data_IF_152954300821
#
_entry.id   IF_152954300821
#
_cell.length_a   1.000
_cell.length_b   1.000
_cell.length_c   1.000
_cell.angle_alpha   90.00
_cell.angle_beta   90.00
_cell.angle_gamma   90.00
#
_symmetry.space_group_name_H-M   'P 1'
#
loop_
_entity.id
_entity.type
_entity.pdbx_description
1 polymer ?
#
# COMPACT_ATOMS: atom_id res chain seq x y z
N UNK A 1 10.16 -5.34 2.82
CA UNK A 1 10.17 -6.82 2.25
C UNK A 1 11.32 -7.39 3.49
N UNK A 2 12.21 -7.10 3.51
CA UNK A 2 14.00 -8.25 3.99
C UNK A 2 13.66 -9.10 5.04
N UNK A 3 12.91 -8.29 6.30
CA UNK A 3 12.59 -8.33 7.83
C UNK A 3 11.06 -9.45 8.09
N UNK A 4 10.74 -10.01 6.87
CA UNK A 4 9.25 -10.57 6.68
C UNK A 4 9.33 -11.49 7.61
N UNK A 5 10.47 -12.41 7.62
CA UNK A 5 10.70 -13.75 8.10
C UNK A 5 10.64 -13.35 9.67
N UNK A 6 11.69 -12.62 9.70
CA UNK A 6 12.13 -12.02 11.51
C UNK A 6 10.46 -11.80 12.14
N UNK A 7 9.73 -10.89 11.03
CA UNK A 7 8.73 -10.15 11.81
C UNK A 7 7.45 -11.60 12.24
N UNK A 8 7.70 -12.99 11.55
CA UNK A 8 6.98 -13.56 12.04
C UNK A 8 7.77 -14.79 12.79
N UNK A 9 9.01 -14.43 12.68
CA UNK A 9 9.34 -15.37 14.14
C UNK A 9 8.96 -14.48 15.49
N UNK A 10 9.03 -13.57 15.38
CA UNK A 10 8.44 -12.46 16.79
C UNK A 10 7.13 -12.69 17.31
N UNK A 11 6.48 -13.70 16.28
CA UNK A 11 5.21 -13.82 16.83
C UNK A 11 3.99 -13.01 16.38
N UNK A 12 4.57 -11.89 15.53
CA UNK A 12 3.68 -11.07 14.66
C UNK A 12 2.55 -12.03 13.93
N UNK A 13 0.85 -11.73 14.13
CA UNK A 13 0.33 -12.77 13.12
C UNK A 13 0.19 -12.42 11.66
N UNK A 14 0.53 -11.37 11.30
CA UNK A 14 0.62 -11.18 10.06
C UNK A 14 1.46 -10.26 9.55
N UNK A 15 2.19 -9.92 8.14
CA UNK A 15 3.53 -8.60 8.52
C UNK A 15 3.00 -7.54 6.92
N UNK A 16 3.16 -6.30 7.34
CA UNK A 16 2.59 -5.17 5.99
C UNK A 16 4.17 -5.31 5.13
N UNK A 17 4.38 -5.15 4.01
CA UNK A 17 5.11 -4.45 3.47
C UNK A 17 5.08 -3.28 2.82
N UNK A 18 6.09 -2.49 2.50
CA UNK A 18 5.74 -1.10 1.52
C UNK A 18 5.80 -0.08 2.05
N UNK A 19 5.35 1.24 1.72
CA UNK A 19 4.53 1.64 0.79
C UNK A 19 5.47 1.57 -0.55
N UNK A 20 4.78 0.53 -1.78
CA UNK A 20 5.29 0.15 -2.78
C UNK A 20 4.74 0.67 -3.66
N UNK A 21 5.54 1.95 -4.51
CA UNK A 21 4.61 2.22 -5.51
C UNK A 21 5.20 1.81 -7.35
N UNK A 22 4.37 2.07 -8.23
CA UNK A 22 4.53 1.11 -9.33
C UNK A 22 6.29 1.67 -9.86
N UNK A 23 6.38 2.65 -10.11
CA UNK A 23 7.50 3.00 -10.37
C UNK A 23 8.67 3.39 -8.83
N UNK A 24 10.04 3.37 -9.65
CA UNK A 24 11.13 3.71 -8.08
C UNK A 24 11.01 5.46 -7.65
N UNK A 25 10.85 5.81 -6.57
CA UNK A 25 11.02 6.96 -6.05
C UNK A 25 12.08 7.50 -4.82
N UNK A 26 12.93 8.33 -4.76
CA UNK A 26 13.61 8.27 -3.66
C UNK A 26 12.84 8.89 -2.52
N UNK A 27 11.60 9.31 -2.64
CA UNK A 27 10.88 10.00 -1.26
C UNK A 27 11.22 11.33 -1.17
N UNK A 28 10.99 12.18 0.48
CA UNK A 28 11.14 13.10 0.33
C UNK A 28 12.49 13.56 0.91
N UNK A 29 13.15 14.80 0.64
CA UNK A 29 14.78 15.08 0.93
C UNK A 29 15.05 14.92 2.87
N UNK A 30 16.24 14.13 2.51
CA UNK A 30 17.07 13.94 4.63
C UNK A 30 17.47 15.39 4.83
N UNK A 31 16.93 15.69 6.14
CA UNK A 31 16.66 14.30 7.19
C UNK A 31 15.04 14.32 7.35
N UNK A 32 14.09 13.03 7.24
CA UNK A 32 12.72 12.89 7.12
C UNK A 32 12.14 11.95 7.89
N UNK A 33 13.08 11.58 8.78
CA UNK A 33 12.92 10.51 10.47
C UNK A 33 13.33 11.34 11.13
N UNK A 34 12.39 11.63 12.44
CA UNK A 34 12.61 12.95 13.55
C UNK A 34 12.13 11.66 14.72
N UNK A 35 12.80 11.85 16.41
CA UNK A 35 12.78 11.24 17.49
C UNK A 35 12.36 12.36 18.38
N UNK A 36 11.25 12.18 18.93
CA UNK A 36 10.72 12.98 20.17
C UNK A 36 10.77 12.08 21.50
N UNK A 37 11.86 12.02 21.99
CA UNK A 37 11.84 11.10 22.80
C UNK A 37 10.97 12.01 24.03
N UNK A 38 10.75 12.90 24.12
CA UNK A 38 9.63 13.57 25.50
C UNK A 38 8.94 13.16 25.35
N UNK A 39 8.16 12.60 23.97
CA UNK A 39 6.70 12.38 23.74
C UNK A 39 7.04 10.72 23.43
N UNK A 40 7.39 9.86 23.47
CA UNK A 40 8.22 8.84 22.87
C UNK A 40 7.42 8.60 21.60
N UNK A 41 7.44 9.45 20.77
CA UNK A 41 7.07 9.61 19.14
C UNK A 41 8.19 9.62 18.10
N UNK A 42 7.80 8.78 17.05
CA UNK A 42 8.54 9.38 15.80
C UNK A 42 7.58 9.94 14.95
N UNK A 43 7.98 11.04 14.33
CA UNK A 43 7.82 12.06 13.61
C UNK A 43 8.48 11.41 11.81
N UNK A 44 7.87 11.40 10.96
CA UNK A 44 8.25 11.31 9.82
C UNK A 44 7.61 12.19 8.44
N UNK A 45 8.58 12.35 7.33
CA UNK A 45 8.00 12.72 5.77
C UNK A 45 8.74 12.31 4.78
N UNK A 46 8.41 10.49 4.96
CA UNK A 46 9.22 9.61 4.17
C UNK A 46 9.46 9.69 2.73
N UNK A 47 7.75 9.86 2.07
CA UNK A 47 7.19 10.31 1.29
C UNK A 47 7.01 8.97 -0.06
N UNK A 48 7.05 7.23 0.38
CA UNK A 48 7.16 6.46 -0.22
C UNK A 48 9.03 5.80 -0.48
N UNK A 49 9.82 6.10 -0.38
CA UNK A 49 10.83 6.08 -0.60
C UNK A 49 10.76 4.47 -1.20
N UNK A 50 11.00 3.95 -2.20
CA UNK A 50 11.31 2.46 -2.76
C UNK A 50 12.00 2.08 -4.09
N UNK A 51 12.24 1.27 -4.15
CA UNK A 51 13.10 0.86 -5.48
C UNK A 51 11.57 0.42 -6.78
N UNK A 52 10.39 0.54 -6.44
CA UNK A 52 9.09 -0.02 -7.22
C UNK A 52 9.29 -1.01 -7.39
N UNK A 53 7.80 -1.36 -7.93
CA UNK A 53 7.57 -2.67 -7.49
C UNK A 53 7.91 -3.60 -8.52
N UNK A 54 8.66 -3.19 -9.70
CA UNK A 54 9.38 -4.65 -10.20
C UNK A 54 10.71 -5.48 -9.36
N UNK A 55 11.27 -4.09 -8.80
CA UNK A 55 12.33 -4.96 -7.77
C UNK A 55 11.87 -5.04 -6.47
N UNK A 56 10.78 -4.65 -6.05
CA UNK A 56 10.31 -5.35 -4.68
C UNK A 56 9.74 -7.02 -5.36
N UNK A 57 9.16 -7.05 -6.78
CA UNK A 57 9.12 -8.41 -6.78
C UNK A 57 10.16 -9.64 -7.21
N UNK A 58 10.96 -8.68 -7.89
CA UNK A 58 12.20 -9.94 -8.16
C UNK A 58 12.80 -9.87 -6.66
N UNK A 59 12.87 -8.93 -5.47
CA UNK A 59 13.25 -9.68 -4.04
C UNK A 59 12.65 -10.57 -3.06
N UNK A 60 11.09 -10.72 -3.54
CA UNK A 60 10.50 -11.20 -2.99
C UNK A 60 10.29 -12.98 -3.42
N UNK A 61 11.01 -12.56 -4.64
CA UNK A 61 10.56 -13.87 -5.23
C UNK A 61 11.67 -14.69 -4.99
N UNK A 62 13.27 -13.92 -5.05
CA UNK A 62 14.42 -15.01 -4.62
C UNK A 62 14.01 -15.28 -3.02
N UNK A 63 13.44 -15.05 -2.29
CA UNK A 63 13.37 -15.20 -0.72
C UNK A 63 11.92 -16.28 -1.07
N UNK A 64 11.13 -16.04 -1.79
CA UNK A 64 10.13 -17.41 -1.86
C UNK A 64 10.43 -18.56 -2.22
N UNK A 65 11.59 -18.74 -3.09
CA UNK A 65 12.03 -19.64 -3.65
C UNK A 65 13.51 -20.57 -2.87
N UNK A 66 14.14 -19.27 -1.62
CA UNK A 66 15.02 -19.64 -1.20
C UNK A 66 14.45 -20.58 0.47
N UNK A 67 13.06 -20.37 0.84
CA UNK A 67 12.36 -20.95 1.89
C UNK A 67 12.62 -20.37 2.72
N UNK A 68 13.07 -19.04 2.76
CA UNK A 68 12.72 -17.23 3.54
C UNK A 68 11.50 -16.68 3.46
N UNK A 69 10.36 -17.57 3.11
CA UNK A 69 9.10 -17.02 3.18
C UNK A 69 8.40 -16.79 4.61
N UNK A 70 7.88 -16.09 5.42
CA UNK A 70 6.84 -16.37 6.69
C UNK A 70 5.68 -16.98 6.20
N UNK A 71 5.41 -17.93 7.32
CA UNK A 71 4.22 -18.62 7.31
C UNK A 71 2.98 -17.95 7.78
N UNK A 72 3.23 -16.93 8.53
CA UNK A 72 1.98 -15.86 8.60
C UNK A 72 1.60 -14.80 6.96
N UNK A 73 0.35 -14.42 7.12
CA UNK A 73 0.41 -13.90 6.06
C UNK A 73 0.94 -12.59 5.49
N UNK A 74 0.92 -12.32 4.49
CA UNK A 74 1.51 -11.22 4.39
C UNK A 74 1.52 -9.79 3.39
N UNK A 75 0.90 -8.62 4.02
CA UNK A 75 0.47 -7.69 3.34
C UNK A 75 0.75 -6.89 2.27
N UNK A 76 0.67 -6.62 1.09
CA UNK A 76 1.43 -5.20 0.08
C UNK A 76 0.89 -3.95 0.99
N UNK A 77 1.27 -3.14 1.09
CA UNK A 77 1.34 -1.69 1.19
C UNK A 77 1.68 -0.85 0.08
N UNK A 78 0.59 -0.55 -0.55
CA UNK A 78 0.87 0.26 -1.80
C UNK A 78 0.28 1.58 -1.94
N UNK A 79 0.81 2.76 -2.81
CA UNK A 79 0.53 3.69 -2.86
C UNK A 79 1.04 4.41 -4.44
N UNK A 80 0.21 5.40 -4.51
CA UNK A 80 0.47 5.89 -5.81
C UNK A 80 1.56 6.28 -6.30
N UNK A 81 2.40 6.54 -7.87
CA UNK A 81 4.03 6.81 -7.94
C UNK A 81 3.44 8.16 -7.61
N UNK A 82 4.47 8.93 -6.79
CA UNK A 82 4.77 10.60 -7.07
C UNK A 82 4.47 11.33 -8.76
N UNK A 83 4.96 10.33 -9.50
CA UNK A 83 5.20 11.08 -10.70
C UNK A 83 3.96 10.63 -11.71
N UNK A 84 3.14 10.05 -11.33
CA UNK A 84 1.58 9.64 -11.53
C UNK A 84 0.81 10.83 -11.37
N UNK A 85 -0.26 11.78 -11.89
CA UNK A 85 -1.08 12.26 -12.39
C UNK A 85 -2.31 11.58 -11.31
N UNK A 86 -3.36 11.98 -10.62
CA UNK A 86 -4.43 11.82 -9.77
C UNK A 86 -5.39 10.66 -10.67
N UNK A 87 -5.43 11.12 -12.05
CA UNK A 87 -6.65 10.67 -12.69
C UNK A 87 -5.81 9.62 -13.55
N UNK A 88 -4.78 8.85 -13.17
CA UNK A 88 -4.17 7.65 -13.69
C UNK A 88 -4.12 6.91 -12.36
N UNK A 89 -4.35 7.34 -11.11
CA UNK A 89 -4.30 6.51 -9.95
C UNK A 89 -4.22 4.93 -9.96
N UNK A 90 -5.64 5.10 -10.41
CA UNK A 90 -6.30 3.60 -10.81
C UNK A 90 -5.38 2.82 -11.40
N UNK A 91 -4.96 2.99 -12.68
CA UNK A 91 -4.22 1.84 -13.70
C UNK A 91 -2.59 1.85 -13.11
N UNK A 92 -2.08 2.93 -11.88
CA UNK A 92 -0.76 2.68 -11.35
C UNK A 92 -0.86 1.33 -10.31
N UNK A 93 -2.21 1.99 -9.29
CA UNK A 93 -2.48 1.33 -8.11
C UNK A 93 -2.31 -0.49 -8.16
N UNK A 94 -3.77 -0.83 -10.05
CA UNK A 94 -4.10 -1.90 -10.48
C UNK A 94 -2.60 -2.85 -10.73
N UNK A 95 -1.64 -2.06 -11.24
CA UNK A 95 -0.45 -2.23 -12.02
C UNK A 95 1.08 -2.82 -11.41
N UNK A 96 0.30 -1.91 -9.99
CA UNK A 96 1.39 -2.53 -8.69
C UNK A 96 0.74 -3.64 -8.27
N UNK A 97 -0.73 -4.18 -8.08
CA UNK A 97 -1.36 -5.40 -7.64
C UNK A 97 -0.80 -6.42 -8.20
N UNK A 98 -0.76 -6.31 -9.29
CA UNK A 98 -0.65 -7.20 -10.95
C UNK A 98 0.96 -7.64 -10.40
N UNK A 99 1.91 -6.74 -10.39
CA UNK A 99 3.20 -7.29 -10.01
C UNK A 99 3.58 -7.71 -8.95
N UNK A 100 2.70 -7.44 -8.15
CA UNK A 100 2.79 -7.81 -6.66
C UNK A 100 1.73 -9.28 -5.97
N UNK A 101 1.69 -9.87 -6.98
CA UNK A 101 0.04 -10.80 -6.66
C UNK A 101 0.43 -11.91 -6.46
N UNK A 102 1.64 -12.28 -6.93
CA UNK A 102 1.93 -13.68 -5.92
C UNK A 102 3.07 -13.68 -5.21
N UNK A 103 2.98 -12.59 -4.21
CA UNK A 103 4.06 -11.97 -2.93
C UNK A 103 3.17 -11.70 -2.20
N UNK A 104 1.87 -11.45 -1.90
CA UNK A 104 1.02 -11.30 -0.95
C UNK A 104 -0.32 -12.10 -0.95
N UNK A 105 -0.73 -11.70 0.09
CA UNK A 105 -2.09 -12.66 0.80
C UNK A 105 -3.26 -11.75 0.60
N UNK A 106 -2.55 -10.44 0.51
CA UNK A 106 -3.82 -9.03 0.76
C UNK A 106 -3.07 -8.40 0.33
N UNK A 107 -3.73 -6.78 0.09
CA UNK A 107 -3.26 -5.76 -0.27
C UNK A 107 -3.91 -4.49 0.66
N UNK A 108 -3.12 -3.46 0.98
CA UNK A 108 -3.67 -2.51 1.46
C UNK A 108 -3.41 -0.97 0.56
N UNK A 109 -4.37 -0.83 -0.28
CA UNK A 109 -4.74 0.13 -0.72
C UNK A 109 -4.73 2.10 0.42
N UNK A 110 -2.92 2.27 0.08
CA UNK A 110 -2.79 3.37 0.79
C UNK A 110 -3.33 4.90 0.30
N UNK A 111 -4.67 5.64 0.52
CA UNK A 111 -4.70 6.92 0.14
C UNK A 111 -4.40 8.11 1.08
N UNK A 112 -3.94 7.59 2.12
CA UNK A 112 -3.83 8.57 3.30
C UNK A 112 -2.69 9.26 3.52
N UNK A 113 -1.65 8.87 2.99
CA UNK A 113 -0.50 9.63 3.39
C UNK A 113 -0.33 11.01 2.87
N UNK A 114 0.33 11.66 3.97
CA UNK A 114 0.57 13.49 3.89
C UNK A 114 1.52 13.64 2.96
N UNK A 115 2.58 12.60 3.24
CA UNK A 115 4.17 12.82 2.85
C UNK A 115 4.11 12.79 1.22
N UNK A 116 3.14 12.50 0.68
CA UNK A 116 3.02 12.32 -0.89
C UNK A 116 1.82 13.09 -1.96
N UNK A 117 2.30 14.48 -2.03
CA UNK A 117 1.54 15.57 -2.60
C UNK A 117 -0.08 14.84 -3.47
N UNK A 118 -1.14 15.50 -3.24
CA UNK A 118 -2.54 15.21 -3.59
C UNK A 118 -2.41 13.64 -3.72
N UNK A 119 -1.99 12.96 -2.90
CA UNK A 119 -2.06 11.50 -2.12
C UNK A 119 -3.58 11.62 -1.49
N UNK A 120 -4.24 11.92 -0.62
CA UNK A 120 -4.96 12.76 -0.06
C UNK A 120 -6.23 12.84 -0.56
N UNK A 121 -6.24 13.93 -1.71
CA UNK A 121 -7.56 14.04 -2.84
C UNK A 121 -7.85 12.71 -3.54
N UNK A 122 -6.99 11.51 -3.33
CA UNK A 122 -7.63 10.24 -3.76
C UNK A 122 -8.28 10.15 -3.29
N UNK A 123 -8.89 10.45 -1.84
CA UNK A 123 -10.19 10.03 -0.67
C UNK A 123 -11.14 10.75 -1.30
N UNK A 124 -11.56 11.74 -2.74
CA UNK A 124 -12.66 11.91 -2.88
C UNK A 124 -12.94 10.57 -4.01
N UNK A 125 -14.60 11.20 -4.00
CA UNK A 125 -15.29 10.13 -4.85
C UNK A 125 -14.79 9.34 -5.97
N UNK A 126 -14.85 10.11 -7.14
CA UNK A 126 -14.14 10.20 -8.14
C UNK A 126 -12.70 9.17 -8.40
N UNK A 127 -11.96 9.50 -7.89
CA UNK A 127 -10.60 8.58 -7.62
C UNK A 127 -10.94 7.53 -6.84
N UNK A 128 -11.52 7.76 -6.08
CA UNK A 128 -11.83 6.58 -5.46
C UNK A 128 -12.23 5.41 -5.86
N UNK A 129 -13.41 5.72 -6.31
CA UNK A 129 -14.51 4.61 -7.42
C UNK A 129 -13.19 4.31 -8.55
N UNK A 130 -12.70 5.32 -9.11
CA UNK A 130 -11.49 4.65 -9.90
C UNK A 130 -10.50 4.10 -9.68
N UNK A 131 -9.72 4.47 -8.42
CA UNK A 131 -9.16 3.06 -7.76
C UNK A 131 -9.62 1.51 -7.40
N UNK A 132 -11.11 1.81 -6.85
CA UNK A 132 -11.19 0.34 -6.55
C UNK A 132 -11.60 0.23 -8.06
N UNK A 133 -12.50 0.16 -8.67
CA UNK A 133 -13.09 -0.76 -9.92
C UNK A 133 -11.48 -1.26 -10.97
N UNK A 134 -10.72 -0.42 -10.99
CA UNK A 134 -9.10 -0.91 -11.50
C UNK A 134 -8.43 -2.21 -10.82
N UNK A 135 -8.77 -1.93 -9.76
CA UNK A 135 -8.23 -2.87 -8.40
C UNK A 135 -9.23 -4.12 -8.75
N UNK A 136 -10.36 -4.23 -8.63
CA UNK A 136 -11.19 -5.58 -8.68
C UNK A 136 -11.03 -5.96 -10.00
N UNK A 137 -10.97 -4.98 -10.87
CA UNK A 137 -10.95 -5.92 -12.68
C UNK A 137 -9.37 -6.87 -12.36
N UNK A 138 -8.23 -6.52 -12.04
CA UNK A 138 -7.01 -7.31 -11.77
C UNK A 138 -7.38 -8.71 -10.70
N UNK A 139 -8.50 -8.37 -9.36
CA UNK A 139 -8.60 -9.54 -8.59
C UNK A 139 -9.65 -10.16 -9.75
N UNK A 140 -10.87 -9.68 -10.29
CA UNK A 140 -11.53 -10.47 -11.32
C UNK A 140 -10.82 -10.97 -12.23
N UNK A 141 -9.21 -10.65 -13.10
CA UNK A 141 -8.59 -11.67 -13.98
C UNK A 141 -7.44 -12.57 -13.42
N UNK A 142 -7.47 -12.44 -12.24
CA UNK A 142 -6.42 -13.31 -11.22
C UNK A 142 -7.62 -14.60 -10.96
N UNK A 143 -8.96 -14.55 -10.90
CA UNK A 143 -9.85 -15.51 -10.38
C UNK A 143 -9.54 -16.45 -9.14
N UNK A 144 -8.69 -15.18 -8.10
CA UNK A 144 -8.35 -15.69 -6.92
C UNK A 144 -8.66 -14.35 -5.94
N UNK A 145 -9.60 -14.49 -4.88
CA UNK A 145 -10.14 -13.65 -3.99
C UNK A 145 -8.77 -13.12 -3.34
N UNK A 146 -8.20 -12.15 -3.26
CA UNK A 146 -7.61 -11.77 -2.13
C UNK A 146 -8.37 -10.60 -1.51
N UNK A 147 -7.57 -10.33 0.31
CA UNK A 147 -8.39 -9.32 0.53
C UNK A 147 -7.96 -7.85 0.08
N UNK A 148 -8.75 -6.88 -0.32
CA UNK A 148 -8.48 -5.50 0.00
C UNK A 148 -8.93 -4.70 1.25
N UNK A 149 -7.17 -3.96 1.63
CA UNK A 149 -7.65 -2.91 2.81
C UNK A 149 -7.62 -1.76 2.47
N UNK A 150 -8.62 -0.81 2.43
CA UNK A 150 -8.48 1.01 2.42
C UNK A 150 -8.05 1.00 3.69
N UNK A 151 -6.98 2.03 3.70
CA UNK A 151 -6.39 2.50 4.27
C UNK A 151 -6.41 3.95 4.50
N UNK A 152 -7.38 4.27 5.76
CA UNK A 152 -7.45 5.65 5.73
C UNK A 152 -6.34 6.68 6.81
N UNK A 153 -6.25 7.83 6.56
CA UNK A 153 -5.98 9.04 7.60
C UNK A 153 -6.68 8.62 9.01
N UNK A 154 -5.84 8.94 9.45
CA UNK A 154 -6.36 8.82 11.30
C UNK A 154 -6.87 10.62 10.97
N UNK A 155 -6.83 11.46 10.68
CA UNK A 155 -6.83 13.00 10.71
C UNK A 155 -8.54 12.91 9.65
N UNK A 156 -9.07 11.91 9.35
CA UNK A 156 -10.35 12.31 8.31
C UNK A 156 -11.04 12.33 9.34
N UNK A 157 -12.17 13.37 8.40
CA UNK A 157 -13.79 13.30 9.41
C UNK A 157 -14.25 12.43 9.83
N UNK A 158 -15.20 12.34 10.49
CA UNK A 158 -16.21 11.49 10.12
C UNK A 158 -17.09 11.29 9.12
N UNK A 159 -17.71 12.72 8.37
CA UNK A 159 -18.14 12.63 7.38
C UNK A 159 -17.57 11.98 6.38
N UNK A 160 -16.30 12.53 5.99
CA UNK A 160 -15.57 11.68 5.11
C UNK A 160 -15.29 9.76 5.30
N UNK A 161 -14.92 9.10 6.22
CA UNK A 161 -14.68 8.04 6.46
C UNK A 161 -16.13 7.39 6.19
N UNK A 162 -17.42 8.04 6.63
CA UNK A 162 -18.44 7.59 6.48
C UNK A 162 -18.89 7.57 4.56
N UNK A 163 -18.13 8.35 4.02
CA UNK A 163 -18.51 8.45 2.85
C UNK A 163 -17.25 7.39 1.69
N UNK A 164 -16.60 7.41 2.59
CA UNK A 164 -15.39 6.50 1.50
C UNK A 164 -16.06 5.09 2.26
N UNK A 165 -16.56 4.67 3.41
CA UNK A 165 -16.78 3.21 3.61
C UNK A 165 -17.99 2.73 2.73
N UNK A 166 -18.75 3.68 2.81
CA UNK A 166 -20.15 3.15 1.34
C UNK A 166 -19.44 3.14 0.30
N UNK A 167 -18.56 4.00 -0.12
CA UNK A 167 -18.21 3.70 -1.68
C UNK A 167 -17.41 2.37 -1.61
N UNK A 168 -16.62 1.63 -0.53
CA UNK A 168 -15.79 1.05 -0.44
C UNK A 168 -16.61 -0.20 -0.33
N UNK A 169 -17.40 -0.47 0.24
CA UNK A 169 -18.32 -1.69 0.09
C UNK A 169 -19.39 -1.55 -1.14
N UNK A 170 -19.85 -0.79 -1.73
CA UNK A 170 -20.25 -0.81 -3.04
C UNK A 170 -19.31 -1.53 -4.00
N UNK A 171 -18.32 -1.48 -3.75
CA UNK A 171 -17.51 -1.74 -4.76
C UNK A 171 -16.66 -2.71 -3.70
N UNK A 172 -17.38 -3.91 -3.39
CA UNK A 172 -16.44 -5.03 -2.69
C UNK A 172 -15.17 -4.82 -2.00
N UNK A 173 -15.17 -4.25 -1.14
CA UNK A 173 -13.64 -3.61 -0.58
C UNK A 173 -14.50 -4.41 0.40
N UNK A 174 -12.90 -5.23 1.42
CA UNK A 174 -13.23 -6.16 2.52
C UNK A 174 -12.97 -5.12 3.72
#
# INVERSE_FOLDING_TARGET
>A
AEALLAWSAMGFSWCEYGGVTRYPQEGNPKPRMFRANKHRALVNKMGFNNPGASEVRKRLAERKSSDRWPKSPVAANIGRSKKVPNDHAGDDYAATIDLLWDHADMFVLNISSPNTPGLRDLQGQEYLESILRSCNEIRSKKGIVKPYLLKLSPDALDAEIRSTISIAQGLGID
#
